data_IF_119960299574
#
_entry.id   IF_119960299574
#
_cell.length_a   1.000
_cell.length_b   1.000
_cell.length_c   1.000
_cell.angle_alpha   90.00
_cell.angle_beta   90.00
_cell.angle_gamma   90.00
#
_symmetry.space_group_name_H-M   'P 1'
#
loop_
_entity.id
_entity.type
_entity.pdbx_description
1 polymer ?
#
# COMPACT_ATOMS: atom_id res chain seq x y z
N UNK A 1 33.90 16.51 2.31
CA UNK A 1 33.68 16.01 3.15
C UNK A 1 32.91 16.55 4.59
N UNK A 2 31.18 17.23 4.65
CA UNK A 2 30.23 17.45 5.26
C UNK A 2 30.07 16.56 6.12
N UNK A 3 30.26 16.33 7.34
CA UNK A 3 29.56 15.93 8.15
C UNK A 3 28.10 16.68 8.67
N UNK A 4 27.43 16.44 8.13
CA UNK A 4 25.94 17.05 8.68
C UNK A 4 25.49 15.88 9.34
N UNK A 5 25.23 16.02 10.74
CA UNK A 5 24.40 14.48 11.32
C UNK A 5 22.86 14.90 10.61
N UNK A 6 22.63 14.19 9.80
CA UNK A 6 21.39 13.46 9.16
C UNK A 6 20.81 12.27 10.01
N UNK A 7 19.50 12.78 9.64
CA UNK A 7 18.96 11.52 10.49
C UNK A 7 19.28 10.24 9.80
N UNK A 8 20.01 9.19 10.99
CA UNK A 8 20.27 8.16 10.70
C UNK A 8 19.69 7.29 9.05
N UNK A 9 20.31 6.86 7.98
CA UNK A 9 19.10 5.78 7.47
C UNK A 9 18.66 4.68 7.99
N UNK A 10 17.25 4.58 8.10
CA UNK A 10 16.79 3.06 8.80
C UNK A 10 16.78 2.12 8.32
N UNK A 11 17.06 1.16 9.59
CA UNK A 11 17.34 -0.71 8.59
C UNK A 11 16.40 -0.95 8.26
N UNK A 12 16.46 -2.39 7.45
CA UNK A 12 15.28 -2.85 6.20
C UNK A 12 14.56 -3.11 7.46
N UNK A 13 15.19 -3.64 8.91
CA UNK A 13 13.70 -3.96 9.85
C UNK A 13 12.83 -2.50 10.32
N UNK A 14 13.32 -1.79 10.63
CA UNK A 14 12.30 -0.19 10.44
C UNK A 14 11.41 0.13 9.22
N UNK A 15 12.48 -0.48 8.26
CA UNK A 15 11.32 0.02 7.00
C UNK A 15 10.31 -0.79 6.94
N UNK A 16 10.29 -2.23 7.02
CA UNK A 16 9.48 -2.76 6.93
C UNK A 16 8.45 -2.64 8.22
N UNK A 17 8.76 -2.56 9.38
CA UNK A 17 7.56 -2.46 10.24
C UNK A 17 6.89 -0.95 10.02
N UNK A 18 7.76 -0.01 9.62
CA UNK A 18 7.10 1.35 9.29
C UNK A 18 6.08 1.46 7.88
N UNK A 19 6.61 0.49 7.26
CA UNK A 19 5.85 0.35 5.91
C UNK A 19 4.86 0.24 6.56
N UNK A 20 4.99 -1.02 6.54
CA UNK A 20 3.43 -1.80 7.01
C UNK A 20 2.55 -1.13 8.34
N UNK A 21 2.85 -0.73 8.82
CA UNK A 21 2.50 0.14 10.29
C UNK A 21 1.49 1.74 9.50
N UNK A 22 2.66 1.88 8.68
CA UNK A 22 2.38 3.33 7.85
C UNK A 22 1.35 3.05 7.34
N UNK A 23 0.62 2.33 6.51
CA UNK A 23 0.13 1.64 5.40
C UNK A 23 -1.59 1.32 6.67
N UNK A 24 -1.38 0.54 7.83
CA UNK A 24 -2.17 0.59 8.17
C UNK A 24 -2.71 1.06 9.30
N UNK A 25 -1.39 2.62 9.37
CA UNK A 25 -2.73 3.73 10.12
C UNK A 25 -3.18 4.96 9.15
N UNK A 26 -2.51 4.60 7.83
CA UNK A 26 -3.50 5.46 6.82
C UNK A 26 -4.86 4.93 6.41
N UNK A 27 -4.91 3.39 6.18
CA UNK A 27 -5.97 2.83 6.25
C UNK A 27 -7.28 3.55 7.24
N UNK A 28 -6.28 3.76 8.23
CA UNK A 28 -7.72 3.06 10.20
C UNK A 28 -8.18 4.82 9.58
N UNK A 29 -7.06 5.83 8.88
CA UNK A 29 -7.77 7.15 9.46
C UNK A 29 -8.47 7.47 8.01
N UNK A 30 -7.99 6.71 6.68
CA UNK A 30 -9.11 7.04 5.37
C UNK A 30 -10.27 6.62 5.86
N UNK A 31 -10.30 5.24 6.36
CA UNK A 31 -11.74 4.62 6.56
C UNK A 31 -12.75 5.24 6.98
N UNK A 32 -12.64 6.20 8.15
CA UNK A 32 -13.28 6.85 9.12
C UNK A 32 -13.80 7.61 8.59
N UNK A 33 -13.60 8.11 6.82
CA UNK A 33 -13.92 8.95 6.30
C UNK A 33 -14.45 9.07 4.51
N UNK A 34 -13.76 7.59 4.04
CA UNK A 34 -13.74 7.13 2.67
C UNK A 34 -15.15 6.84 1.69
N UNK A 35 -16.37 7.45 2.89
CA UNK A 35 -17.71 7.27 2.72
C UNK A 35 -18.80 8.80 2.41
N UNK A 36 -17.47 9.92 2.83
CA UNK A 36 -17.57 11.18 2.84
C UNK A 36 -17.23 12.23 1.77
N UNK A 37 -18.01 13.29 1.45
CA UNK A 37 -17.65 14.64 0.87
C UNK A 37 -16.72 14.85 1.61
N UNK A 38 -16.08 15.74 0.76
CA UNK A 38 -15.19 16.79 1.43
C UNK A 38 -15.69 17.90 2.26
N UNK A 39 -17.06 17.93 1.98
CA UNK A 39 -17.85 19.28 2.89
C UNK A 39 -18.63 18.04 3.51
N UNK A 40 -18.71 17.28 3.81
CA UNK A 40 -18.94 15.88 5.32
C UNK A 40 -18.06 16.31 6.21
N UNK A 41 -16.71 16.20 5.61
CA UNK A 41 -15.33 15.76 6.43
C UNK A 41 -15.43 16.84 6.86
N UNK A 42 -15.40 17.96 6.45
CA UNK A 42 -15.32 19.58 6.76
C UNK A 42 -16.40 19.98 8.03
N UNK A 43 -17.65 19.48 8.16
CA UNK A 43 -18.68 19.70 8.67
C UNK A 43 -18.31 18.96 9.94
N UNK A 44 -17.67 17.46 9.83
CA UNK A 44 -17.85 16.62 10.86
C UNK A 44 -16.23 17.45 11.89
N UNK A 45 -14.68 17.42 11.07
CA UNK A 45 -13.95 17.56 11.80
C UNK A 45 -13.48 18.75 11.68
N UNK A 46 -14.10 20.31 10.89
CA UNK A 46 -13.82 21.37 11.14
C UNK A 46 -13.17 21.81 9.71
N UNK A 47 -12.77 23.14 9.10
CA UNK A 47 -12.08 23.58 7.89
C UNK A 47 -10.79 23.05 7.57
N UNK A 48 -9.84 22.16 8.36
CA UNK A 48 -8.72 21.08 8.15
C UNK A 48 -9.16 20.22 8.05
N UNK A 49 -10.35 19.76 7.60
CA UNK A 49 -10.36 18.07 7.97
C UNK A 49 -10.14 17.40 9.09
N UNK A 50 -10.14 15.68 9.01
CA UNK A 50 -9.45 15.16 9.60
C UNK A 50 -8.16 15.29 9.37
N UNK A 51 -7.12 15.23 10.99
CA UNK A 51 -5.89 15.47 10.76
C UNK A 51 -5.07 14.66 11.45
N UNK A 52 -6.14 13.57 12.37
CA UNK A 52 -5.57 12.19 13.04
C UNK A 52 -6.30 11.49 13.84
N UNK A 53 -5.73 10.41 14.33
CA UNK A 53 -6.76 9.47 15.07
C UNK A 53 -7.20 9.57 16.19
N UNK A 54 -6.49 11.08 16.76
CA UNK A 54 -6.81 11.72 18.22
C UNK A 54 -8.75 12.03 17.94
N UNK A 55 -8.79 12.99 16.53
CA UNK A 55 -9.95 13.09 16.51
C UNK A 55 -11.33 12.25 16.24
N UNK A 56 -11.08 11.05 15.95
CA UNK A 56 -12.12 9.96 15.85
C UNK A 56 -12.96 9.89 16.94
N UNK A 57 -14.07 9.59 16.86
CA UNK A 57 -15.19 9.28 18.20
C UNK A 57 -14.75 7.72 17.82
N UNK A 58 -14.58 6.70 18.59
CA UNK A 58 -15.06 4.97 18.49
C UNK A 58 -13.58 4.50 17.96
N UNK A 59 -13.98 3.14 17.91
CA UNK A 59 -12.63 2.41 17.27
C UNK A 59 -11.67 2.59 16.14
N UNK A 60 -10.33 2.60 16.31
CA UNK A 60 -9.32 2.89 15.33
C UNK A 60 -9.05 1.63 14.08
N UNK A 61 -10.48 1.59 13.23
CA UNK A 61 -10.35 0.19 12.62
C UNK A 61 -9.54 0.02 11.71
N UNK A 62 -8.94 -0.70 10.72
CA UNK A 62 -8.56 -0.53 9.65
C UNK A 62 -9.23 -1.61 8.58
N UNK A 63 -9.46 -1.10 7.28
CA UNK A 63 -10.04 -2.11 6.48
C UNK A 63 -9.71 -3.24 5.83
N UNK A 64 -10.22 -3.71 4.81
CA UNK A 64 -9.84 -4.75 4.21
C UNK A 64 -8.52 -5.42 3.75
N UNK A 65 -7.75 -3.19 3.17
CA UNK A 65 -6.76 -3.10 2.61
C UNK A 65 -5.50 -3.59 3.11
N UNK A 66 -5.41 -3.05 4.34
CA UNK A 66 -4.86 -3.93 5.84
C UNK A 66 -4.82 -5.28 5.59
N UNK A 67 -5.93 -6.02 6.07
CA UNK A 67 -6.10 -7.30 5.79
C UNK A 67 -5.33 -8.08 4.63
N UNK A 68 -5.93 -7.69 3.44
CA UNK A 68 -5.00 -8.21 2.14
C UNK A 68 -3.71 -7.55 2.42
N UNK A 69 -3.03 -6.84 2.69
CA UNK A 69 -1.66 -6.77 2.84
C UNK A 69 -0.69 -7.28 3.40
N UNK A 70 -1.21 -7.77 4.47
CA UNK A 70 -0.94 -8.70 6.00
C UNK A 70 -0.84 -10.17 4.85
N UNK A 71 -2.10 -10.61 4.06
CA UNK A 71 -1.71 -11.63 3.42
C UNK A 71 -0.82 -11.83 2.20
N UNK A 72 -0.75 -10.56 1.66
CA UNK A 72 -0.07 -10.41 0.71
C UNK A 72 1.45 -10.71 1.54
N UNK A 73 1.69 -10.18 2.57
CA UNK A 73 3.51 -10.95 3.26
C UNK A 73 3.18 -11.75 3.92
N UNK A 74 2.16 -12.60 3.90
CA UNK A 74 2.16 -14.08 4.18
C UNK A 74 2.80 -14.82 3.23
N UNK A 75 2.15 -14.45 2.14
CA UNK A 75 2.11 -14.90 0.71
C UNK A 75 3.88 -15.11 0.75
N UNK A 76 4.41 -14.18 0.89
CA UNK A 76 5.83 -13.97 -0.20
C UNK A 76 6.50 -14.60 1.56
N UNK A 77 5.93 -14.25 2.61
CA UNK A 77 7.05 -15.36 3.46
C UNK A 77 6.57 -16.56 3.12
N UNK A 78 5.78 -17.49 2.97
CA UNK A 78 5.80 -18.34 2.02
C UNK A 78 7.08 -19.14 1.58
N UNK A 79 6.86 -18.10 0.44
CA UNK A 79 7.43 -18.66 -0.84
C UNK A 79 9.19 -18.05 -0.46
N UNK A 80 9.64 -17.08 0.50
CA UNK A 80 10.44 -16.78 1.21
C UNK A 80 11.21 -18.23 2.31
N UNK A 81 10.22 -18.67 2.48
CA UNK A 81 10.98 -19.89 3.72
C UNK A 81 10.78 -20.93 2.71
N UNK A 82 10.15 -21.49 1.45
CA UNK A 82 10.77 -22.15 0.07
C UNK A 82 11.89 -21.99 0.13
N UNK A 83 12.41 -20.92 -0.66
CA UNK A 83 13.43 -20.64 -1.16
C UNK A 83 14.77 -20.81 -0.20
N UNK A 84 14.68 -20.00 1.16
CA UNK A 84 15.72 -20.51 2.39
C UNK A 84 15.76 -22.31 2.50
N UNK A 85 14.68 -22.58 2.66
CA UNK A 85 14.96 -24.21 2.53
C UNK A 85 15.97 -24.85 1.34
N UNK A 86 15.99 -23.99 -0.08
CA UNK A 86 16.86 -24.44 -1.18
C UNK A 86 15.40 -25.32 -2.37
N UNK A 87 14.71 -24.63 -1.57
CA UNK A 87 13.45 -25.50 -2.46
C UNK A 87 12.72 -24.68 -3.50
N UNK A 88 12.50 -24.40 -4.50
CA UNK A 88 11.23 -23.70 -5.49
C UNK A 88 9.89 -23.75 -5.46
N UNK A 89 10.12 -22.06 -5.07
CA UNK A 89 8.11 -22.33 -4.92
C UNK A 89 7.68 -21.67 -6.21
N UNK A 90 6.23 -21.58 -6.31
CA UNK A 90 5.39 -20.58 -7.16
C UNK A 90 5.14 -19.46 -6.22
N UNK A 91 5.60 -17.95 -6.24
CA UNK A 91 5.29 -16.79 -5.66
C UNK A 91 3.65 -16.67 -5.85
N UNK A 92 3.31 -16.56 -7.02
CA UNK A 92 1.88 -16.48 -7.17
C UNK A 92 1.12 -17.55 -6.66
N UNK A 93 1.07 -18.74 -6.78
CA UNK A 93 0.33 -19.92 -5.98
C UNK A 93 0.54 -19.56 -4.83
N UNK A 94 1.83 -19.18 -3.79
CA UNK A 94 1.98 -18.68 -2.50
C UNK A 94 0.82 -16.98 -1.76
N UNK A 95 0.48 -16.31 -3.11
CA UNK A 95 0.00 -15.41 -2.55
C UNK A 95 -1.27 -16.13 -2.64
N UNK A 96 -1.81 -16.41 -3.94
CA UNK A 96 -3.02 -16.96 -3.86
C UNK A 96 -3.82 -17.60 -3.03
N UNK A 97 -3.13 -18.78 -2.72
CA UNK A 97 -3.21 -19.42 -1.35
C UNK A 97 -3.46 -18.45 -0.33
N UNK A 98 -3.12 -17.62 0.28
CA UNK A 98 -3.11 -16.38 1.08
C UNK A 98 -4.36 -15.54 0.78
N UNK A 99 -4.78 -15.30 -0.04
CA UNK A 99 -5.90 -14.74 -0.91
C UNK A 99 -7.01 -15.12 -0.47
N UNK A 100 -6.86 -16.95 -1.21
CA UNK A 100 -8.32 -17.36 -0.62
C UNK A 100 -8.37 -17.90 1.15
N UNK A 101 -7.16 -17.69 1.51
CA UNK A 101 -7.73 -17.58 3.30
C UNK A 101 -7.92 -16.52 3.76
N UNK A 102 -8.03 -15.48 3.23
CA UNK A 102 -8.22 -14.20 3.62
C UNK A 102 -9.83 -13.90 3.42
N UNK A 103 -10.32 -14.84 1.44
CA UNK A 103 -11.40 -15.06 0.97
C UNK A 103 -12.08 -15.59 2.11
N UNK A 104 -11.77 -16.74 2.68
CA UNK A 104 -12.51 -17.20 3.59
C UNK A 104 -13.04 -16.86 4.73
N UNK A 105 -11.76 -16.18 5.16
CA UNK A 105 -12.54 -15.06 6.51
C UNK A 105 -13.20 -13.77 6.38
N UNK A 106 -13.14 -13.39 5.23
CA UNK A 106 -14.85 -12.64 4.71
C UNK A 106 -15.93 -13.57 5.01
N UNK A 107 -16.18 -14.69 4.69
CA UNK A 107 -17.15 -15.44 4.92
C UNK A 107 -17.36 -16.18 3.36
N UNK A 108 -16.93 -15.63 2.42
CA UNK A 108 -16.74 -16.32 1.04
C UNK A 108 -16.21 -17.50 0.97
N UNK A 109 -16.64 -18.07 -0.22
CA UNK A 109 -16.03 -19.25 -1.09
C UNK A 109 -15.25 -19.50 -2.40
N UNK A 110 -14.39 -19.71 -2.51
CA UNK A 110 -13.83 -19.89 -4.21
C UNK A 110 -14.19 -21.13 -4.50
N UNK A 111 -15.48 -21.88 -4.61
CA UNK A 111 -16.34 -23.03 -4.99
C UNK A 111 -14.99 -24.20 -4.54
N UNK A 112 -15.73 -25.42 -5.57
CA UNK A 112 -15.43 -26.69 -5.15
C UNK A 112 -13.93 -27.18 -5.61
N UNK A 113 -13.79 -26.20 -6.77
CA UNK A 113 -12.34 -26.71 -7.42
C UNK A 113 -11.15 -25.63 -7.15
N UNK A 114 -11.21 -24.91 -6.09
CA UNK A 114 -10.24 -23.96 -5.65
C UNK A 114 -9.49 -24.92 -4.77
N UNK A 115 -7.89 -24.55 -4.65
CA UNK A 115 -7.33 -25.33 -3.45
C UNK A 115 -7.54 -25.07 -2.20
N UNK A 116 -8.02 -26.10 -1.37
CA UNK A 116 -8.12 -25.64 0.35
C UNK A 116 -6.39 -25.42 1.12
N UNK A 117 -6.23 -24.03 1.13
CA UNK A 117 -4.55 -23.76 1.71
C UNK A 117 -4.77 -24.02 3.27
N UNK A 118 -3.48 -24.92 3.38
CA UNK A 118 -3.38 -24.72 4.52
C UNK A 118 -3.64 -23.49 5.42
N UNK A 119 -3.43 -23.56 6.86
CA UNK A 119 -3.37 -22.25 7.58
C UNK A 119 -2.20 -21.99 8.18
N UNK A 120 -2.11 -20.92 8.19
CA UNK A 120 -0.86 -20.30 8.67
C UNK A 120 -0.87 -19.45 10.19
N UNK A 121 0.02 -19.02 10.26
CA UNK A 121 -0.22 -18.17 12.06
C UNK A 121 -0.67 -16.76 11.86
N UNK A 122 -1.05 -16.20 10.11
CA UNK A 122 -2.11 -15.20 10.30
C UNK A 122 -3.44 -15.53 10.66
N UNK A 123 -3.89 -16.54 10.06
CA UNK A 123 -5.84 -16.70 10.12
C UNK A 123 -6.12 -16.86 11.43
N UNK A 124 -4.98 -17.37 12.88
CA UNK A 124 -5.12 -17.35 14.29
C UNK A 124 -6.04 -16.08 14.54
N UNK A 125 -5.94 -15.21 14.15
CA UNK A 125 -5.90 -13.54 14.48
C UNK A 125 -7.28 -12.70 13.79
N UNK A 126 -8.24 -13.22 15.19
CA UNK A 126 -9.48 -12.75 15.24
C UNK A 126 -9.92 -11.35 14.12
N UNK A 127 -8.92 -10.91 14.66
CA UNK A 127 -9.40 -9.01 13.76
C UNK A 127 -9.37 -9.02 12.47
N UNK A 128 -8.76 -10.18 11.89
CA UNK A 128 -8.80 -10.19 10.41
C UNK A 128 -9.81 -10.82 9.78
N UNK A 129 -10.44 -11.19 10.74
CA UNK A 129 -12.28 -11.68 10.62
C UNK A 129 -13.19 -10.66 10.63
N UNK A 130 -13.00 -9.69 10.95
CA UNK A 130 -14.10 -8.60 10.42
C UNK A 130 -14.17 -8.21 9.37
N UNK A 131 -15.29 -8.35 8.56
CA UNK A 131 -15.96 -7.91 7.49
C UNK A 131 -15.95 -6.37 7.21
N UNK A 132 -15.35 -5.82 6.41
CA UNK A 132 -15.07 -4.07 6.97
C UNK A 132 -14.82 -4.14 5.29
N UNK A 133 -15.94 -3.88 4.36
CA UNK A 133 -16.02 -3.19 3.12
C UNK A 133 -15.19 -4.08 2.32
N UNK A 134 -15.11 -5.51 1.85
CA UNK A 134 -14.05 -5.93 1.05
C UNK A 134 -14.16 -5.48 -0.34
N UNK A 135 -13.32 -5.26 -0.74
CA UNK A 135 -12.98 -4.65 -1.97
C UNK A 135 -13.75 -6.04 -2.81
N UNK A 136 -14.50 -5.57 -4.23
CA UNK A 136 -15.52 -5.99 -4.59
C UNK A 136 -14.87 -7.01 -5.55
N UNK A 137 -13.81 -6.48 -6.55
CA UNK A 137 -12.75 -6.71 -7.69
C UNK A 137 -12.21 -7.86 -6.89
N UNK A 138 -11.37 -7.76 -5.87
CA UNK A 138 -11.01 -8.95 -5.13
C UNK A 138 -11.51 -9.96 -4.79
N UNK A 139 -12.75 -9.82 -3.91
CA UNK A 139 -13.69 -10.86 -3.64
C UNK A 139 -14.22 -11.61 -4.80
N UNK A 140 -14.88 -11.44 -5.96
CA UNK A 140 -15.56 -11.69 -7.28
C UNK A 140 -13.77 -12.38 -7.90
N UNK A 141 -13.15 -11.81 -8.23
CA UNK A 141 -11.16 -12.67 -8.87
C UNK A 141 -11.49 -13.88 -7.80
N UNK A 142 -11.35 -13.71 -6.66
CA UNK A 142 -10.89 -14.99 -6.03
C UNK A 142 -11.72 -15.84 -6.18
N UNK A 143 -13.30 -15.36 -5.58
CA UNK A 143 -14.24 -16.33 -5.81
C UNK A 143 -14.47 -17.10 -7.10
N UNK A 144 -14.14 -16.69 -7.98
CA UNK A 144 -14.28 -17.21 -9.23
C UNK A 144 -13.31 -18.60 -9.39
N UNK A 145 -12.82 -19.23 -8.22
CA UNK A 145 -12.18 -20.31 -8.09
C UNK A 145 -10.77 -20.27 -8.90
N UNK A 146 -10.39 -19.86 -9.91
CA UNK A 146 -9.19 -19.86 -11.28
C UNK A 146 -8.39 -19.20 -10.66
N UNK A 147 -6.91 -19.13 -10.61
CA UNK A 147 -5.68 -18.37 -10.36
C UNK A 147 -5.60 -17.77 -11.63
N UNK A 148 -5.79 -16.01 -11.31
CA UNK A 148 -5.49 -15.17 -12.92
C UNK A 148 -4.03 -15.26 -13.32
N UNK A 149 -3.92 -14.73 -14.27
CA UNK A 149 -2.74 -14.28 -14.93
C UNK A 149 -2.51 -13.01 -15.68
N UNK A 150 -1.71 -12.48 -16.30
CA UNK A 150 -1.65 -11.32 -16.58
C UNK A 150 -1.82 -11.61 -18.49
N UNK A 151 -2.01 -13.31 -18.60
CA UNK A 151 -2.19 -13.16 -20.42
C UNK A 151 -3.56 -14.05 -19.86
N UNK A 152 -3.85 -14.70 -19.08
CA UNK A 152 -5.77 -15.00 -19.31
C UNK A 152 -5.93 -14.91 -17.37
N UNK A 153 -6.40 -13.30 -17.47
CA UNK A 153 -7.29 -13.00 -16.43
C UNK A 153 -8.29 -13.09 -15.57
N UNK A 154 -8.56 -13.40 -14.42
CA UNK A 154 -9.96 -13.47 -14.03
C UNK A 154 -10.46 -11.48 -13.94
N UNK A 155 -11.74 -11.34 -14.23
CA UNK A 155 -12.05 -9.95 -14.07
C UNK A 155 -11.35 -9.11 -14.61
N UNK A 156 -11.19 -9.11 -16.67
CA UNK A 156 -10.83 -8.17 -17.41
C UNK A 156 -10.98 -6.80 -16.95
N UNK A 157 -12.18 -6.09 -16.88
CA UNK A 157 -12.41 -5.11 -16.85
C UNK A 157 -12.42 -4.07 -15.33
N UNK A 158 -11.58 -5.14 -14.53
CA UNK A 158 -11.55 -4.78 -12.75
C UNK A 158 -9.82 -3.78 -12.76
N UNK A 159 -10.45 -2.20 -12.70
CA UNK A 159 -9.39 -1.44 -12.90
C UNK A 159 -9.21 -0.69 -11.41
N UNK A 160 -10.00 -1.23 -10.00
CA UNK A 160 -10.01 -0.84 -8.86
C UNK A 160 -8.86 -1.30 -8.30
N UNK A 161 -8.54 -0.05 -7.21
CA UNK A 161 -7.12 0.01 -6.34
C UNK A 161 -7.12 -1.27 -5.75
N UNK A 162 -7.93 -2.33 -5.60
CA UNK A 162 -7.46 -3.59 -4.66
C UNK A 162 -6.14 -4.58 -5.33
N UNK A 163 -5.56 -3.52 -5.81
CA UNK A 163 -4.36 -3.70 -6.62
C UNK A 163 -3.28 -3.33 -5.94
N UNK A 164 -3.29 -2.15 -5.68
CA UNK A 164 -2.00 -1.37 -5.61
C UNK A 164 -1.88 -1.26 -3.97
N UNK A 165 -3.31 -0.95 -3.39
CA UNK A 165 -3.41 -0.87 -1.63
C UNK A 165 -2.21 -2.19 -1.16
N UNK A 166 -2.10 -3.45 -1.73
CA UNK A 166 -1.76 -4.40 -1.31
C UNK A 166 -0.27 -4.64 -1.48
N UNK A 167 0.44 -4.07 -2.33
CA UNK A 167 1.11 -4.01 -3.46
C UNK A 167 2.80 -3.62 -2.53
N UNK A 168 2.45 -2.68 -1.44
CA UNK A 168 3.78 -2.07 -0.70
C UNK A 168 4.81 -3.09 -0.40
N UNK A 169 4.58 -4.87 0.29
CA UNK A 169 5.27 -5.65 0.49
C UNK A 169 6.23 -6.16 -0.62
N UNK A 170 5.74 -6.28 -1.78
CA UNK A 170 7.13 -6.52 -2.93
C UNK A 170 7.95 -5.83 -2.95
N UNK A 171 7.81 -4.77 -2.85
CA UNK A 171 8.72 -3.58 -2.58
C UNK A 171 10.29 -3.64 -1.38
N UNK A 172 9.72 -4.49 -0.54
CA UNK A 172 10.19 -4.49 0.81
C UNK A 172 10.89 -5.92 0.76
N UNK A 173 11.00 -6.91 -0.13
CA UNK A 173 11.79 -7.75 -0.60
C UNK A 173 13.49 -7.44 -1.13
N UNK A 174 14.65 -7.27 -0.31
CA UNK A 174 15.44 -7.24 -0.42
C UNK A 174 16.42 -8.48 -1.87
N UNK A 175 17.69 -7.66 -2.35
CA UNK A 175 18.42 -8.43 -2.85
C UNK A 175 18.16 -8.55 -4.41
N UNK A 176 16.74 -8.56 -4.78
CA UNK A 176 16.29 -9.00 -5.96
C UNK A 176 16.43 -7.73 -6.92
N UNK A 177 16.06 -7.74 -8.26
CA UNK A 177 15.93 -6.87 -8.97
C UNK A 177 15.42 -5.77 -9.45
N UNK A 178 15.09 -4.66 -9.73
CA UNK A 178 13.60 -3.67 -10.22
C UNK A 178 12.48 -4.40 -10.90
N UNK A 179 13.15 -5.31 -12.14
CA UNK A 179 12.53 -5.71 -13.21
C UNK A 179 11.54 -7.17 -12.29
N UNK A 180 12.49 -7.62 -11.15
CA UNK A 180 11.70 -8.82 -10.85
C UNK A 180 10.73 -8.34 -9.80
N UNK A 181 10.71 -7.33 -8.80
CA UNK A 181 9.78 -6.71 -8.01
C UNK A 181 8.33 -6.18 -8.66
N UNK A 182 8.54 -5.37 -9.66
CA UNK A 182 7.45 -5.20 -10.73
C UNK A 182 6.60 -6.12 -10.94
N UNK A 183 7.26 -7.19 -11.91
CA UNK A 183 7.09 -8.27 -12.28
C UNK A 183 6.04 -9.34 -11.79
N UNK A 184 6.92 -9.61 -10.48
CA UNK A 184 6.30 -9.89 -8.89
C UNK A 184 5.00 -9.28 -8.90
N UNK A 185 4.87 -8.17 -8.47
CA UNK A 185 3.66 -7.32 -8.02
C UNK A 185 3.11 -7.32 -9.37
N UNK A 186 3.39 -7.05 -10.13
CA UNK A 186 1.87 -7.09 -11.53
C UNK A 186 1.66 -8.20 -11.91
N UNK A 187 1.86 -9.47 -12.07
CA UNK A 187 1.47 -10.73 -11.89
C UNK A 187 0.87 -11.43 -10.69
N UNK A 188 0.74 -10.46 -9.63
CA UNK A 188 0.15 -10.68 -8.25
C UNK A 188 -1.06 -9.96 -8.32
N UNK A 189 -1.41 -8.77 -9.24
CA UNK A 189 -2.38 -7.97 -9.23
C UNK A 189 -3.43 -9.04 -10.27
N UNK A 190 -2.78 -10.10 -10.76
CA UNK A 190 -3.70 -10.40 -12.20
C UNK A 190 -4.52 -12.00 -11.50
N UNK A 191 -3.85 -12.00 -10.24
CA UNK A 191 -4.95 -13.10 -9.79
C UNK A 191 -6.51 -12.68 -9.35
N UNK A 192 -6.86 -11.09 -8.69
CA UNK A 192 -8.09 -10.99 -8.97
C UNK A 192 -8.39 -9.56 -9.58
N UNK A 193 -7.61 -8.73 -10.43
CA UNK A 193 -7.91 -7.54 -11.67
C UNK A 193 -7.36 -8.13 -12.84
N UNK A 194 -7.75 -7.82 -14.03
CA UNK A 194 -7.21 -8.03 -15.14
C UNK A 194 -7.06 -6.81 -16.34
N UNK A 195 -7.55 -5.70 -15.61
CA UNK A 195 -7.08 -4.55 -16.37
C UNK A 195 -5.65 -3.99 -16.08
N UNK A 196 -4.98 -3.43 -17.89
CA UNK A 196 -3.77 -3.53 -17.85
C UNK A 196 -2.67 -2.63 -16.25
N UNK A 197 -4.30 -1.60 -16.20
CA UNK A 197 -3.81 -0.12 -15.38
C UNK A 197 -3.24 -0.71 -14.15
N UNK A 198 -4.96 -1.45 -13.35
CA UNK A 198 -4.29 -2.57 -12.33
C UNK A 198 -3.33 -2.77 -12.05
N UNK A 199 -2.78 -3.70 -12.91
CA UNK A 199 -1.24 -4.55 -12.75
C UNK A 199 -0.37 -3.80 -12.85
N UNK A 200 0.12 -2.85 -13.86
CA UNK A 200 1.11 -1.63 -13.92
C UNK A 200 1.18 -0.81 -13.10
N UNK A 201 -0.19 -0.19 -12.59
CA UNK A 201 -0.05 0.59 -10.75
C UNK A 201 0.86 -0.06 -9.73
N UNK A 202 0.17 -1.44 -9.53
CA UNK A 202 0.60 -2.27 -8.66
C UNK A 202 2.26 -2.59 -8.54
N UNK A 203 2.83 -2.86 -9.55
CA UNK A 203 3.91 -2.99 -10.22
C UNK A 203 5.13 -1.47 -9.49
N UNK A 204 4.33 -0.69 -10.42
CA UNK A 204 4.95 1.03 -10.32
C UNK A 204 5.11 1.34 -8.81
N UNK A 205 4.05 1.08 -8.16
CA UNK A 205 4.20 1.39 -6.64
C UNK A 205 5.21 0.76 -5.54
N UNK A 206 5.13 -1.12 -6.31
CA UNK A 206 6.35 -1.95 -5.55
C UNK A 206 7.12 -1.62 -5.92
N UNK A 207 7.65 -0.97 -7.43
CA UNK A 207 9.21 -0.40 -7.51
C UNK A 207 9.55 0.84 -6.76
N UNK A 208 8.31 1.67 -6.54
CA UNK A 208 8.64 2.66 -6.20
C UNK A 208 9.08 2.46 -4.34
N UNK A 209 8.56 1.61 -3.76
CA UNK A 209 8.42 1.57 -2.55
C UNK A 209 10.24 0.83 -2.39
N UNK A 210 10.68 0.43 -3.23
CA UNK A 210 11.52 -0.91 -3.45
C UNK A 210 12.91 0.20 -3.45
N UNK A 211 12.56 1.32 -4.27
CA UNK A 211 14.03 2.58 -4.57
C UNK A 211 14.21 3.19 -3.12
N UNK A 212 12.92 3.07 -2.60
CA UNK A 212 12.80 3.94 -1.08
C UNK A 212 14.02 3.19 -0.20
N UNK A 213 13.33 2.03 0.07
CA UNK A 213 14.25 0.88 0.61
C UNK A 213 15.82 0.87 0.42
N UNK A 214 16.14 0.94 -1.01
CA UNK A 214 17.60 0.82 -1.56
C UNK A 214 17.98 2.05 -1.27
N UNK A 215 17.46 3.48 -0.55
CA UNK A 215 18.07 4.59 -0.14
C UNK A 215 17.97 5.81 -1.63
N UNK A 216 16.98 5.32 -2.00
CA UNK A 216 16.94 6.46 -3.44
C UNK A 216 16.19 7.68 -2.81
N UNK A 217 16.34 8.80 -2.62
CA UNK A 217 15.97 10.29 -2.18
C UNK A 217 13.99 9.97 -2.79
N UNK A 218 13.19 10.88 -2.18
CA UNK A 218 11.75 10.74 -2.64
C UNK A 218 11.41 10.98 -3.97
N UNK A 219 11.71 11.92 -3.91
CA UNK A 219 12.00 12.85 -5.37
C UNK A 219 12.69 12.21 -6.27
N UNK A 220 13.81 11.59 -6.66
CA UNK A 220 14.53 10.65 -7.41
C UNK A 220 13.70 9.59 -7.75
N UNK A 221 13.33 8.95 -6.68
CA UNK A 221 12.70 7.75 -7.14
C UNK A 221 11.05 7.90 -7.67
N UNK A 222 10.43 8.56 -6.83
CA UNK A 222 9.35 9.60 -7.98
C UNK A 222 9.18 9.57 -9.22
N UNK A 223 10.01 10.37 -9.43
CA UNK A 223 10.84 10.81 -11.22
C UNK A 223 11.02 9.58 -11.81
N UNK A 224 11.69 8.64 -11.32
CA UNK A 224 12.32 7.47 -11.90
C UNK A 224 11.21 6.21 -11.73
N UNK A 225 10.21 5.92 -11.61
CA UNK A 225 8.94 5.45 -11.44
C UNK A 225 7.80 5.79 -12.28
N UNK A 226 7.50 7.14 -12.73
CA UNK A 226 7.29 8.00 -13.65
C UNK A 226 7.67 7.79 -14.74
N UNK A 227 9.17 7.50 -14.94
CA UNK A 227 9.74 8.06 -16.23
C UNK A 227 9.34 5.91 -16.70
N UNK A 228 10.10 5.24 -16.00
CA UNK A 228 9.16 3.93 -15.85
C UNK A 228 8.40 3.11 -16.56
N UNK A 229 7.05 4.24 -15.82
CA UNK A 229 6.00 3.48 -16.41
C UNK A 229 5.46 4.06 -17.88
N UNK A 230 5.93 5.19 -18.41
CA UNK A 230 5.69 5.62 -19.71
C UNK A 230 6.80 4.45 -20.55
N UNK A 231 7.77 3.59 -20.17
CA UNK A 231 8.08 2.91 -20.96
C UNK A 231 8.07 1.27 -21.10
N UNK A 232 7.02 1.35 -20.22
CA UNK A 232 6.06 -0.10 -19.69
C UNK A 232 5.95 -0.95 -21.38
N UNK A 233 6.18 -1.79 -21.72
CA UNK A 233 5.18 -2.62 -22.94
C UNK A 233 3.57 -2.70 -22.71
N UNK A 234 3.00 -1.88 -23.52
CA UNK A 234 1.50 -2.31 -23.93
C UNK A 234 1.66 -1.29 -22.15
N UNK A 235 1.77 0.18 -21.94
CA UNK A 235 1.36 0.72 -20.98
C UNK A 235 -0.28 1.05 -21.64
N UNK A 236 -0.91 1.14 -20.03
CA UNK A 236 -2.20 1.86 -20.04
C UNK A 236 -2.12 2.99 -20.33
N UNK A 237 -2.43 4.25 -20.88
CA UNK A 237 -2.05 5.65 -20.56
C UNK A 237 -2.06 6.10 -19.44
N UNK A 238 -2.92 6.26 -19.17
CA UNK A 238 -3.55 6.60 -17.97
C UNK A 238 -2.30 6.61 -16.64
N UNK A 239 -1.70 5.45 -16.34
CA UNK A 239 -0.98 5.36 -15.79
C UNK A 239 0.29 6.67 -15.66
N UNK A 240 1.23 6.80 -16.87
CA UNK A 240 1.73 7.87 -16.82
C UNK A 240 1.49 8.90 -16.71
N UNK A 241 0.35 9.26 -17.41
CA UNK A 241 -0.74 10.54 -17.09
C UNK A 241 -0.69 11.12 -16.34
N UNK A 242 -1.36 10.31 -15.16
CA UNK A 242 -1.59 10.77 -13.70
C UNK A 242 -0.27 11.11 -12.74
N UNK A 243 0.81 9.83 -13.15
CA UNK A 243 2.04 9.74 -12.34
C UNK A 243 2.70 11.56 -12.50
N UNK A 244 2.76 11.86 -13.96
CA UNK A 244 3.56 13.04 -14.61
C UNK A 244 1.87 14.21 -14.16
N UNK A 245 1.14 13.81 -14.05
CA UNK A 245 0.35 15.12 -13.61
C UNK A 245 0.47 15.45 -12.21
N UNK A 246 0.57 14.23 -11.00
CA UNK A 246 1.10 14.14 -10.05
C UNK A 246 2.44 15.06 -9.35
N UNK A 247 3.27 14.42 -10.37
CA UNK A 247 4.88 15.05 -9.89
C UNK A 247 4.86 16.39 -10.53
N UNK A 248 3.66 17.06 -11.48
CA UNK A 248 4.07 18.66 -11.94
C UNK A 248 2.84 19.23 -11.10
N UNK A 249 1.86 18.49 -10.30
CA UNK A 249 0.96 19.06 -9.41
C UNK A 249 1.96 19.76 -7.80
N UNK A 250 2.59 18.49 -7.76
CA UNK A 250 3.55 19.09 -6.63
C UNK A 250 5.13 20.00 -6.27
N UNK A 251 4.87 20.42 -7.67
CA UNK A 251 6.14 21.49 -7.69
C UNK A 251 5.76 22.86 -7.40
N UNK A 252 4.18 22.83 -6.94
CA UNK A 252 3.64 24.29 -6.27
C UNK A 252 3.23 23.89 -5.19
N UNK A 253 2.53 24.96 -4.44
CA UNK A 253 2.32 24.71 -2.94
C UNK A 253 1.01 23.94 -2.94
N UNK A 254 0.77 23.38 -2.18
CA UNK A 254 -0.37 22.52 -1.80
C UNK A 254 -1.64 22.66 -1.87
N UNK A 255 -2.46 22.27 -3.05
CA UNK A 255 -3.54 22.72 -3.44
C UNK A 255 -5.46 22.27 -3.00
N UNK A 256 -6.25 22.91 -2.82
CA UNK A 256 -7.30 22.29 -2.22
C UNK A 256 -7.75 21.24 -3.06
N UNK A 257 -8.24 19.91 -1.76
CA UNK A 257 -9.02 18.71 -2.41
C UNK A 257 -9.85 18.68 -3.74
N UNK A 258 -10.70 19.89 -3.72
CA UNK A 258 -11.51 19.60 -5.04
C UNK A 258 -10.61 19.66 -6.33
N UNK A 259 -9.42 20.67 -6.18
CA UNK A 259 -8.61 21.12 -7.37
C UNK A 259 -7.95 19.35 -7.64
N UNK A 260 -7.17 18.77 -6.00
CA UNK A 260 -6.80 17.50 -6.02
C UNK A 260 -7.70 16.38 -7.18
N UNK A 261 -8.90 16.42 -6.56
CA UNK A 261 -9.69 15.52 -7.32
C UNK A 261 -10.14 16.11 -8.51
N UNK A 262 -10.22 16.85 -9.17
CA UNK A 262 -10.26 17.38 -10.86
C UNK A 262 -8.76 16.99 -11.21
N UNK A 263 -7.65 17.24 -11.03
CA UNK A 263 -6.15 17.01 -11.59
C UNK A 263 -6.02 15.39 -11.36
N UNK A 264 -6.42 14.72 -10.27
CA UNK A 264 -5.81 13.24 -9.84
C UNK A 264 -6.55 11.97 -9.98
N UNK A 265 -7.94 12.44 -9.83
CA UNK A 265 -8.92 11.63 -9.61
C UNK A 265 -9.08 11.33 -8.35
N UNK A 266 -10.49 10.56 -8.35
CA UNK A 266 -10.79 10.53 -6.42
C UNK A 266 -10.26 9.57 -5.70
N UNK A 267 -9.52 8.51 -6.88
CA UNK A 267 -8.83 7.23 -5.98
C UNK A 267 -9.14 5.93 -6.25
N UNK A 268 -10.33 5.62 -7.12
CA UNK A 268 -11.19 4.60 -7.19
C UNK A 268 -10.89 3.64 -8.18
N UNK A 269 -9.77 4.09 -9.01
CA UNK A 269 -8.89 3.40 -9.83
C UNK A 269 -7.34 2.97 -9.23
N UNK A 270 -6.72 2.47 -9.81
CA UNK A 270 -5.67 2.02 -9.27
C UNK A 270 -4.33 3.13 -9.82
N UNK A 271 -4.07 3.62 -10.96
CA UNK A 271 -3.70 4.67 -11.06
C UNK A 271 -4.16 6.04 -10.47
N UNK A 272 -5.56 6.03 -10.26
CA UNK A 272 -5.20 7.26 -9.56
C UNK A 272 -5.04 7.39 -7.48
N UNK A 273 -5.16 6.29 -7.21
CA UNK A 273 -5.18 5.99 -6.17
C UNK A 273 -3.25 6.65 -5.77
N UNK A 274 -2.72 5.22 -6.74
CA UNK A 274 -1.89 6.21 -6.78
C UNK A 274 -0.74 7.24 -6.85
N UNK A 275 -1.90 8.13 -8.02
CA UNK A 275 -0.75 9.47 -8.02
C UNK A 275 -1.93 10.16 -7.10
N UNK A 276 -2.62 10.38 -6.26
CA UNK A 276 -3.18 11.10 -5.23
C UNK A 276 -2.11 10.54 -4.35
N UNK A 277 -1.78 9.29 -3.65
CA UNK A 277 -0.44 9.19 -2.79
C UNK A 277 0.59 10.04 -2.85
N UNK A 278 1.39 9.77 -4.12
CA UNK A 278 2.33 10.17 -4.24
C UNK A 278 2.44 11.58 -4.21
N UNK A 279 1.29 12.31 -4.55
CA UNK A 279 1.08 13.74 -5.03
C UNK A 279 0.88 14.57 -3.07
N UNK A 280 0.27 13.51 -2.42
CA UNK A 280 0.20 14.15 -1.04
C UNK A 280 1.39 14.09 -0.15
N UNK A 281 2.08 12.93 -0.58
CA UNK A 281 3.90 12.51 0.35
C UNK A 281 4.40 13.54 -0.38
N UNK A 282 4.41 14.29 -1.83
CA UNK A 282 5.39 14.70 -2.82
C UNK A 282 5.16 16.17 -2.35
N UNK A 283 4.01 16.50 -2.22
CA UNK A 283 3.38 18.36 -1.73
C UNK A 283 3.67 18.74 -0.53
N UNK A 284 3.70 17.73 0.35
CA UNK A 284 4.34 18.43 1.97
C UNK A 284 5.74 18.05 2.13
N UNK A 285 6.04 17.82 1.46
CA UNK A 285 7.89 17.45 1.83
C UNK A 285 8.84 18.57 2.01
N UNK A 286 8.93 18.23 3.50
CA UNK A 286 9.96 19.84 4.21
C UNK A 286 10.23 20.25 3.04
N UNK A 287 10.55 21.79 3.32
CA UNK A 287 11.58 22.76 2.88
C UNK A 287 13.14 22.55 2.89
N UNK A 288 13.28 21.66 3.81
CA UNK A 288 14.62 21.48 3.77
C UNK A 288 15.18 20.26 4.57
N UNK A 289 16.15 19.93 4.39
CA UNK A 289 17.01 18.87 5.22
C UNK A 289 17.50 18.51 6.46
N UNK A 290 17.26 19.66 6.93
CA UNK A 290 18.21 20.45 8.58
C UNK A 290 16.61 20.28 9.08
N UNK A 291 15.41 20.41 8.42
CA UNK A 291 13.80 21.12 9.41
C UNK A 291 13.15 19.31 9.37
N UNK A 292 13.99 18.54 8.93
CA UNK A 292 13.14 16.94 8.07
C UNK A 292 12.24 16.53 9.94
N UNK A 293 10.99 16.54 9.82
CA UNK A 293 10.26 16.06 11.02
C UNK A 293 9.86 14.99 10.88
N UNK A 294 10.15 13.73 10.73
CA UNK A 294 9.50 12.38 9.53
C UNK A 294 8.27 12.30 9.85
N UNK A 295 7.56 12.73 11.21
CA UNK A 295 6.51 12.19 12.28
C UNK A 295 5.86 13.24 11.67
N UNK A 296 6.28 15.01 11.36
CA UNK A 296 5.44 15.30 10.93
C UNK A 296 4.74 15.42 9.74
N UNK A 297 6.09 14.99 8.77
CA UNK A 297 5.92 14.94 7.31
C UNK A 297 4.99 13.57 7.10
N UNK A 298 4.87 12.54 8.44
CA UNK A 298 3.88 11.52 7.93
C UNK A 298 2.26 12.27 7.87
N UNK A 299 2.44 13.28 9.39
CA UNK A 299 0.85 13.91 9.51
C UNK A 299 0.19 14.60 8.18
N UNK A 300 1.30 15.22 7.90
CA UNK A 300 1.39 16.42 6.78
C UNK A 300 0.73 15.68 5.52
N UNK A 301 0.90 14.77 5.47
CA UNK A 301 0.89 13.90 4.00
C UNK A 301 -0.63 13.04 4.44
N UNK A 302 -0.69 12.75 5.28
CA UNK A 302 -1.87 11.81 5.97
C UNK A 302 -2.88 12.66 5.45
N UNK A 303 -2.59 13.88 6.28
CA UNK A 303 -3.99 14.88 6.29
C UNK A 303 -4.12 15.31 4.72
N UNK A 304 -3.34 15.28 3.62
CA UNK A 304 -4.08 15.44 2.37
C UNK A 304 -4.32 14.47 1.77
N UNK A 305 -3.75 13.33 1.71
CA UNK A 305 -4.51 11.87 1.71
C UNK A 305 -5.88 11.40 1.90
N UNK A 306 -6.24 11.80 3.17
CA UNK A 306 -7.21 11.53 3.33
C UNK A 306 -8.41 11.92 3.51
N UNK A 307 -8.17 13.62 3.38
CA UNK A 307 -9.07 14.72 2.99
C UNK A 307 -9.65 15.17 1.42
N UNK A 308 -9.93 14.51 0.93
CA UNK A 308 -10.96 13.90 -0.54
C UNK A 308 -12.20 13.25 -0.05
N UNK A 309 -12.83 13.51 -1.45
CA UNK A 309 -14.30 12.70 -1.95
C UNK A 309 -14.52 11.13 -2.45
N UNK A 310 -13.58 10.62 -2.22
CA UNK A 310 -12.79 9.69 -2.37
C UNK A 310 -12.40 8.71 -2.05
N UNK A 311 -11.25 7.30 -2.05
CA UNK A 311 -10.66 6.30 -1.72
C UNK A 311 -9.86 6.83 -0.72
N UNK A 312 -10.33 7.25 0.55
CA UNK A 312 -9.47 8.01 1.50
C UNK A 312 -8.43 6.77 2.43
N UNK A 313 -8.91 5.95 2.30
CA UNK A 313 -8.55 4.61 2.99
C UNK A 313 -7.04 4.21 2.21
N UNK A 314 -7.40 4.08 1.11
CA UNK A 314 -6.79 3.25 -0.01
C UNK A 314 -5.56 4.51 -0.58
N UNK A 315 -5.88 5.91 -0.61
CA UNK A 315 -4.58 6.98 -0.70
C UNK A 315 -3.69 7.15 0.46
N UNK A 316 -4.30 7.18 1.98
CA UNK A 316 -3.76 7.30 2.79
C UNK A 316 -3.19 6.13 3.38
N UNK A 317 -3.18 4.92 2.70
CA UNK A 317 -2.63 3.44 3.18
C UNK A 317 -1.22 3.83 2.12
N UNK A 318 -1.49 3.89 0.86
CA UNK A 318 -0.59 4.01 -0.04
C UNK A 318 0.56 5.12 0.18
N UNK A 319 0.05 6.12 0.42
CA UNK A 319 1.22 7.29 1.64
C UNK A 319 1.50 6.63 2.70
N UNK A 320 1.11 6.40 3.75
CA UNK A 320 1.57 5.62 4.71
C UNK A 320 2.34 4.75 4.27
N UNK A 321 2.45 4.24 3.69
CA UNK A 321 3.53 2.72 2.83
C UNK A 321 4.72 3.92 2.17
N UNK A 322 4.60 4.54 1.77
CA UNK A 322 5.88 5.23 1.10
C UNK A 322 6.62 6.05 2.40
N UNK A 323 5.77 6.73 3.34
CA UNK A 323 6.98 7.01 4.12
C UNK A 323 7.20 6.17 4.71
N UNK A 324 6.61 5.04 6.05
CA UNK A 324 7.10 4.04 6.79
C UNK A 324 7.76 3.21 5.92
N UNK A 325 8.25 3.27 4.45
CA UNK A 325 9.48 2.66 3.60
C UNK A 325 10.65 3.82 3.70
N UNK A 326 9.93 5.25 3.43
CA UNK A 326 11.16 6.18 3.48
C UNK A 326 11.88 6.30 4.83
N UNK A 327 10.88 6.33 5.65
CA UNK A 327 11.66 7.03 7.31
C UNK A 327 11.87 5.82 7.98
N UNK A 328 11.71 4.59 7.80
CA UNK A 328 11.03 3.60 8.55
C UNK A 328 9.85 4.02 10.01
N UNK A 329 10.07 3.56 10.92
CA UNK A 329 9.01 3.94 12.32
C UNK A 329 9.03 4.94 12.71
N UNK A 330 10.33 5.96 12.37
CA UNK A 330 10.50 7.11 13.04
C UNK A 330 9.66 8.33 12.63
N UNK A 331 9.25 7.86 11.69
CA UNK A 331 7.75 8.97 11.38
C UNK A 331 6.31 8.19 11.86
N UNK A 332 6.59 7.41 12.20
CA UNK A 332 5.21 7.07 12.71
C UNK A 332 4.61 7.61 14.38
N UNK A 333 3.17 8.82 14.24
CA UNK A 333 3.27 9.38 15.55
C UNK A 333 2.74 7.91 16.73
N UNK A 334 3.90 7.81 17.53
CA UNK A 334 3.49 6.75 18.56
C UNK A 334 2.11 6.81 19.52
N UNK A 335 1.29 7.81 19.38
CA UNK A 335 0.43 7.74 19.81
C UNK A 335 -0.44 7.57 18.93
N UNK A 336 -0.76 7.50 17.72
CA UNK A 336 -1.21 6.63 16.96
C UNK A 336 -1.41 5.46 16.67
N UNK A 337 0.47 4.94 16.49
CA UNK A 337 0.30 3.15 16.83
C UNK A 337 -0.20 2.83 17.76
N UNK A 338 -0.34 3.74 19.11
CA UNK A 338 -1.25 2.97 20.15
C UNK A 338 -2.64 3.03 19.78
N UNK A 339 -3.10 3.81 19.17
CA UNK A 339 -4.38 4.20 18.70
C UNK A 339 -5.34 2.87 18.32
N UNK A 340 -4.14 2.65 17.20
CA UNK A 340 -4.35 1.58 15.87
C UNK A 340 -5.08 0.39 16.45
N UNK A 341 -5.69 -0.49 16.29
CA UNK A 341 -6.37 -1.62 16.53
C UNK A 341 -5.68 -2.64 16.04
N UNK A 342 -5.18 -3.39 17.01
CA UNK A 342 -4.16 -4.74 17.01
C UNK A 342 -3.28 -4.58 16.17
N UNK A 343 -1.85 -3.59 16.48
CA UNK A 343 -0.51 -3.34 16.06
C UNK A 343 0.49 -4.30 16.23
N UNK A 344 0.08 -5.22 17.31
CA UNK A 344 0.78 -6.58 17.45
C UNK A 344 0.39 -7.47 16.32
N UNK A 345 -0.38 -7.48 15.41
CA UNK A 345 -0.83 -8.02 14.68
C UNK A 345 -0.24 -7.61 13.21
N UNK A 346 -0.38 -6.50 13.12
CA UNK A 346 0.70 -6.47 11.91
C UNK A 346 2.39 -5.79 11.94
N UNK A 347 2.62 -5.67 13.49
CA UNK A 347 4.06 -5.90 14.28
C UNK A 347 4.46 -7.70 13.56
N UNK A 348 3.65 -8.63 14.19
CA UNK A 348 3.94 -9.85 14.26
C UNK A 348 4.24 -10.40 12.62
N UNK A 349 3.60 -10.20 11.62
CA UNK A 349 3.63 -10.03 10.40
C UNK A 349 4.90 -9.37 9.59
N UNK A 350 5.48 -8.25 10.24
CA UNK A 350 6.30 -7.55 9.49
C UNK A 350 7.55 -8.29 10.47
N UNK A 351 7.52 -9.01 11.28
CA UNK A 351 8.21 -9.88 12.15
C UNK A 351 8.69 -11.15 11.38
N UNK A 352 7.74 -11.90 10.84
CA UNK A 352 7.82 -13.00 9.95
C UNK A 352 8.74 -12.60 8.65
N UNK A 353 8.33 -11.30 7.79
CA UNK A 353 9.05 -11.17 7.27
C UNK A 353 10.61 -10.71 7.25
N UNK A 354 11.03 -9.94 8.46
CA UNK A 354 12.21 -9.59 8.75
C UNK A 354 12.98 -10.87 8.97
N UNK A 355 12.47 -11.78 9.63
CA UNK A 355 12.84 -13.51 10.01
C UNK A 355 13.29 -13.91 8.78
N UNK A 356 12.49 -13.89 7.51
CA UNK A 356 12.95 -14.51 6.06
C UNK A 356 14.15 -13.89 5.56
N UNK A 357 13.46 -12.39 5.92
CA UNK A 357 14.68 -11.46 5.07
C UNK A 357 16.10 -11.68 5.49
N UNK A 358 16.28 -11.59 6.78
CA UNK A 358 17.29 -10.92 7.33
C UNK A 358 17.77 -11.92 8.39
N UNK A 359 17.51 -12.83 8.31
CA UNK A 359 17.44 -14.21 9.55
C UNK A 359 17.81 -13.68 10.75
N UNK A 360 17.51 -12.41 11.31
CA UNK A 360 17.28 -11.74 12.15
C UNK A 360 15.98 -12.05 12.69
N UNK A 361 15.47 -13.43 14.01
CA UNK A 361 14.05 -13.41 14.65
C UNK A 361 14.13 -14.25 15.68
#
# INVERSE_FOLDING_TARGET
MSTDPGIPAPTLKSRIHGCLLGGALGDALGYAVESDSIADIRERFGAHGLTGLGDLSGPRHFSDETQLTLYTVDGLVEALEWANAGVGADVNACLWLAYLRWLATQGEDAGPSAPAPQPRWIDGNEVLRQRRHPDKDCVSGLASGEMGTTVRPVNPGARGPGTVMRSAPFGLIPHITPDAVYKLSADAAALTHGHPAAHQSAGIFSLLIHRLVSGEALRDAAASVAAHAATLPEVAPELPERLQAALRLAEKEPVAPEELVQALGEGWLAEEALAVALYAVLATLPAGIADAQPDQHFRDALAVAVNHSGASNTVGSLAGNILGALYGEDCLPAEWVQALEAPDVIQGMADQLVKVTTGEG
#
